data_IF_315029524646
#
_entry.id   IF_315029524646
#
_cell.length_a   1.000
_cell.length_b   1.000
_cell.length_c   1.000
_cell.angle_alpha   90.00
_cell.angle_beta   90.00
_cell.angle_gamma   90.00
#
_symmetry.space_group_name_H-M   'P 1'
#
loop_
_entity.id
_entity.type
_entity.pdbx_description
1 polymer ?
#
# COMPACT_ATOMS: atom_id res chain seq x y z
N UNK A 1 -2.76 -13.95 -20.98
CA UNK A 1 -2.88 -12.85 -20.19
C UNK A 1 -3.97 -12.91 -19.55
N UNK A 2 -3.37 -12.87 -18.19
CA UNK A 2 -4.56 -13.39 -17.40
C UNK A 2 -5.18 -12.00 -17.10
N UNK A 3 -6.75 -12.57 -16.83
CA UNK A 3 -7.29 -11.31 -16.81
C UNK A 3 -7.07 -10.51 -15.47
N UNK A 4 -6.46 -8.85 -15.91
CA UNK A 4 -6.29 -8.31 -14.66
C UNK A 4 -7.12 -7.85 -13.30
N UNK A 5 -7.09 -8.68 -12.92
CA UNK A 5 -7.86 -9.10 -11.92
C UNK A 5 -8.07 -7.31 -11.15
N UNK A 6 -8.79 -6.90 -10.76
CA UNK A 6 -8.56 -5.83 -9.49
C UNK A 6 -8.21 -5.69 -7.95
N UNK A 7 -7.29 -4.93 -8.30
CA UNK A 7 -6.79 -5.32 -6.24
C UNK A 7 -7.73 -4.66 -5.35
N UNK A 8 -9.01 -3.53 -5.68
CA UNK A 8 -9.78 -4.03 -4.64
C UNK A 8 -11.58 -4.05 -5.62
N UNK A 9 -12.02 -4.70 -4.50
CA UNK A 9 -13.32 -4.59 -5.14
C UNK A 9 -14.09 -3.44 -4.15
N UNK A 10 -15.04 -3.32 -5.33
CA UNK A 10 -16.02 -2.34 -4.82
C UNK A 10 -17.48 -2.49 -3.40
N UNK A 11 -17.78 -4.18 -3.55
CA UNK A 11 -18.36 -4.67 -2.67
C UNK A 11 -17.37 -4.76 -1.40
N UNK A 12 -16.21 -4.89 -1.17
CA UNK A 12 -15.25 -4.80 -0.01
C UNK A 12 -16.03 -3.45 0.90
N UNK A 13 -15.43 -2.46 0.07
CA UNK A 13 -15.18 -1.04 0.99
C UNK A 13 -17.01 -0.94 1.02
N UNK A 14 -18.02 -0.98 0.05
CA UNK A 14 -19.37 -1.13 0.43
C UNK A 14 -19.54 -1.70 2.26
N UNK A 15 -18.90 -2.95 1.97
CA UNK A 15 -19.59 -3.94 3.10
C UNK A 15 -18.32 -3.26 4.51
N UNK A 16 -17.13 -2.62 4.68
CA UNK A 16 -16.91 -1.99 5.33
C UNK A 16 -17.26 -0.78 5.71
N UNK A 17 -17.94 0.50 5.16
CA UNK A 17 -19.25 0.97 5.54
C UNK A 17 -20.59 0.67 5.66
N UNK A 18 -20.88 -1.02 6.51
CA UNK A 18 -21.75 -1.27 6.56
C UNK A 18 -23.04 -1.00 5.63
N UNK A 19 -22.65 -0.61 4.35
CA UNK A 19 -23.72 -0.25 3.25
C UNK A 19 -23.95 0.97 2.62
N UNK A 20 -23.40 1.88 3.47
CA UNK A 20 -23.29 3.80 3.36
C UNK A 20 -22.89 3.91 2.60
N UNK A 21 -23.24 3.91 1.57
CA UNK A 21 -21.88 4.34 -0.31
C UNK A 21 -21.93 5.84 0.05
N UNK A 22 -22.64 6.73 1.06
CA UNK A 22 -22.25 8.11 1.02
C UNK A 22 -21.14 8.24 1.00
N UNK A 23 -20.27 7.45 2.10
CA UNK A 23 -19.03 7.67 2.91
C UNK A 23 -18.02 7.05 1.79
N UNK A 24 -18.07 6.31 0.37
CA UNK A 24 -17.63 5.41 -0.03
C UNK A 24 -16.43 6.54 -0.80
N UNK A 25 -16.77 7.46 -1.22
CA UNK A 25 -15.74 8.92 -1.50
C UNK A 25 -14.85 9.05 -0.94
N UNK A 26 -15.24 9.95 0.55
CA UNK A 26 -14.45 10.02 1.44
C UNK A 26 -13.55 9.05 2.19
N UNK A 27 -13.94 7.88 1.79
CA UNK A 27 -12.71 6.77 2.57
C UNK A 27 -12.23 6.23 0.97
N UNK A 28 -12.41 6.72 -0.39
CA UNK A 28 -11.49 6.80 -0.84
C UNK A 28 -9.97 7.03 -1.35
N UNK A 29 -11.10 8.49 -1.31
CA UNK A 29 -9.49 9.70 -0.84
C UNK A 29 -8.91 10.00 0.05
N UNK A 30 -9.27 9.61 1.47
CA UNK A 30 -8.53 8.88 2.34
C UNK A 30 -7.53 7.70 2.53
N UNK A 31 -7.84 6.93 1.68
CA UNK A 31 -7.48 5.47 1.22
C UNK A 31 -6.24 6.33 0.27
N UNK A 32 -6.52 6.83 -0.49
CA UNK A 32 -5.26 7.77 -1.83
C UNK A 32 -4.23 8.32 -0.91
N UNK A 33 -4.51 9.13 -0.18
CA UNK A 33 -3.55 10.08 0.87
C UNK A 33 -2.83 9.16 1.54
N UNK A 34 -3.59 8.01 2.49
CA UNK A 34 -2.64 6.96 3.36
C UNK A 34 -1.11 6.39 2.32
N UNK A 35 -2.16 5.35 1.46
CA UNK A 35 -1.66 4.72 0.14
C UNK A 35 0.07 5.70 0.10
N UNK A 36 -0.43 6.77 -0.80
CA UNK A 36 0.65 7.84 -1.55
C UNK A 36 1.82 7.85 -0.42
N UNK A 37 1.31 8.28 0.71
CA UNK A 37 2.19 8.77 1.90
C UNK A 37 3.14 7.43 2.06
N UNK A 38 2.47 6.35 2.34
CA UNK A 38 2.67 5.05 3.00
C UNK A 38 3.63 4.59 1.77
N UNK A 39 3.48 4.87 0.09
CA UNK A 39 4.80 4.72 -0.72
C UNK A 39 5.79 4.97 -1.00
N UNK A 40 5.78 6.68 -0.50
CA UNK A 40 6.54 7.63 -0.18
C UNK A 40 7.78 6.93 0.84
N UNK A 41 7.10 6.83 2.03
CA UNK A 41 7.69 6.92 2.85
C UNK A 41 8.60 5.60 3.21
N UNK A 42 8.03 4.26 2.22
CA UNK A 42 8.70 2.97 2.49
C UNK A 42 9.93 3.23 1.76
N UNK A 43 9.79 3.93 0.58
CA UNK A 43 11.05 4.40 -0.54
C UNK A 43 11.94 5.24 -0.09
N UNK A 44 11.76 6.32 0.86
CA UNK A 44 12.55 6.83 1.41
C UNK A 44 13.78 6.04 2.77
N UNK A 45 12.52 5.32 3.27
CA UNK A 45 13.48 4.38 4.72
C UNK A 45 14.80 3.63 4.19
N UNK A 46 14.02 3.17 2.91
CA UNK A 46 14.81 2.02 2.68
C UNK A 46 16.07 2.41 1.42
N UNK A 47 16.22 3.83 0.97
CA UNK A 47 16.90 4.45 0.33
C UNK A 47 18.14 5.12 1.32
N UNK A 48 17.33 5.51 2.32
CA UNK A 48 18.26 6.08 3.32
C UNK A 48 18.96 5.22 4.74
N UNK A 49 18.51 3.57 4.90
CA UNK A 49 18.00 2.72 5.98
C UNK A 49 17.76 3.10 7.28
N UNK A 50 16.49 4.06 6.72
CA UNK A 50 15.79 4.32 8.20
C UNK A 50 14.92 3.53 8.79
N UNK A 51 15.23 2.35 9.42
CA UNK A 51 14.46 1.56 10.29
C UNK A 51 12.86 2.32 11.02
N UNK A 52 13.19 3.09 11.46
CA UNK A 52 12.52 4.24 12.17
C UNK A 52 10.97 4.41 11.44
N UNK A 53 11.40 5.30 10.34
CA UNK A 53 11.01 5.66 9.15
C UNK A 53 9.94 4.55 8.69
N UNK A 54 10.94 3.21 8.34
CA UNK A 54 10.01 1.65 7.98
C UNK A 54 8.55 1.13 8.65
N UNK A 55 9.38 1.66 10.00
CA UNK A 55 8.10 1.04 10.93
C UNK A 55 6.88 2.23 10.99
N UNK A 56 7.16 3.37 11.07
CA UNK A 56 6.24 3.73 10.99
C UNK A 56 5.15 3.95 10.15
N UNK A 57 5.94 4.02 8.80
CA UNK A 57 5.62 4.19 7.84
C UNK A 57 4.29 2.42 7.30
N UNK A 58 4.84 1.53 7.99
CA UNK A 58 4.61 0.25 7.91
C UNK A 58 3.05 -0.03 8.87
N UNK A 59 3.44 0.49 10.24
CA UNK A 59 2.08 0.58 11.77
C UNK A 59 1.00 1.56 10.84
N UNK A 60 1.31 2.41 9.86
CA UNK A 60 0.00 3.34 9.64
C UNK A 60 -0.66 2.91 8.63
N UNK A 61 0.04 1.75 7.60
CA UNK A 61 -0.67 1.69 6.70
C UNK A 61 -1.24 0.05 6.79
N UNK A 62 -0.91 -0.60 7.72
CA UNK A 62 -1.15 -1.93 7.76
C UNK A 62 -2.53 -2.02 8.34
N UNK A 63 -2.88 -1.56 8.95
CA UNK A 63 -4.31 -1.69 9.19
C UNK A 63 -5.32 -1.53 8.20
N UNK A 64 -5.10 -0.47 7.22
CA UNK A 64 -6.39 -0.04 5.93
C UNK A 64 -5.90 -1.14 5.17
N UNK A 65 -4.46 -1.71 4.83
CA UNK A 65 -3.84 -2.58 4.01
C UNK A 65 -4.85 -4.19 4.24
N UNK A 66 -4.90 -4.35 5.58
CA UNK A 66 -5.44 -5.84 5.76
C UNK A 66 -6.84 -5.29 5.78
N UNK A 67 -7.67 -4.18 5.94
CA UNK A 67 -9.21 -4.16 6.07
C UNK A 67 -9.66 -4.12 4.44
N UNK A 68 -8.87 -3.69 3.82
CA UNK A 68 -8.83 -4.20 1.85
C UNK A 68 -8.69 -5.29 1.72
N UNK A 69 -7.89 -6.24 2.22
CA UNK A 69 -7.45 -7.40 1.66
C UNK A 69 -6.23 -7.34 0.84
N UNK A 70 -5.20 -6.16 0.77
CA UNK A 70 -4.19 -5.90 0.03
C UNK A 70 -3.16 -6.48 0.87
N UNK A 71 -3.13 -7.74 1.13
CA UNK A 71 -1.99 -8.55 1.79
C UNK A 71 -0.26 -8.66 1.11
N UNK A 72 -0.02 -8.54 0.02
CA UNK A 72 0.74 -7.99 -0.51
C UNK A 72 1.54 -7.16 -0.69
N UNK A 73 0.84 -5.88 -0.20
CA UNK A 73 2.01 -4.65 0.32
C UNK A 73 1.73 -4.85 1.88
N UNK A 74 1.60 -5.61 2.72
CA UNK A 74 1.89 -6.18 3.76
C UNK A 74 3.43 -7.04 3.68
N UNK A 75 2.83 -8.10 2.88
CA UNK A 75 4.08 -9.36 2.66
C UNK A 75 5.77 -8.36 2.23
N UNK A 76 5.23 -7.37 1.31
CA UNK A 76 6.72 -6.36 0.75
C UNK A 76 6.81 -5.56 2.10
N UNK A 77 6.04 -4.95 2.91
CA UNK A 77 6.36 -4.36 3.98
C UNK A 77 7.17 -5.44 5.02
N UNK A 78 6.83 -6.26 5.13
CA UNK A 78 7.33 -7.39 6.55
C UNK A 78 8.96 -8.23 5.22
N UNK A 79 8.91 -8.24 4.12
CA UNK A 79 10.09 -8.49 3.25
C UNK A 79 11.46 -7.17 3.59
N UNK A 80 10.75 -5.95 3.81
CA UNK A 80 11.73 -4.82 3.54
C UNK A 80 12.34 -5.18 5.02
N UNK A 81 12.02 -5.17 5.98
CA UNK A 81 12.67 -5.18 7.80
C UNK A 81 13.75 -6.58 7.26
N UNK A 82 13.35 -7.06 6.70
CA UNK A 82 15.03 -7.79 6.23
C UNK A 82 15.83 -7.61 5.73
N UNK A 83 15.69 -6.49 4.80
CA UNK A 83 16.53 -5.62 3.78
C UNK A 83 16.94 -4.35 4.40
N UNK A 84 16.47 -3.92 4.97
CA UNK A 84 17.19 -2.74 5.07
C UNK A 84 18.21 -3.33 6.31
N UNK A 85 19.24 -2.35 6.67
CA UNK A 85 20.48 -2.53 6.94
C UNK A 85 21.60 -3.35 6.19
N UNK A 86 20.93 -4.09 4.90
CA UNK A 86 22.00 -4.71 4.38
C UNK A 86 22.42 -4.61 3.36
N UNK A 87 23.65 -5.02 2.62
CA UNK A 87 24.29 -4.22 1.46
C UNK A 87 23.34 -4.99 0.09
N UNK A 88 22.23 -5.11 -0.12
CA UNK A 88 21.66 -5.90 -1.34
C UNK A 88 20.77 -5.03 -1.92
N UNK A 89 21.46 -3.98 -2.40
CA UNK A 89 21.15 -2.71 -3.29
C UNK A 89 20.09 -3.27 -4.27
N UNK A 90 20.58 -4.79 -4.81
CA UNK A 90 19.56 -4.63 -6.25
C UNK A 90 18.21 -5.23 -5.61
N UNK A 91 17.92 -6.21 -4.59
CA UNK A 91 17.09 -6.55 -3.89
C UNK A 91 16.20 -5.89 -3.71
N UNK A 92 16.42 -4.74 -2.81
CA UNK A 92 15.91 -3.23 -2.57
C UNK A 92 15.40 -2.39 -3.27
N UNK A 93 16.29 -2.04 -4.75
CA UNK A 93 15.59 -1.38 -5.94
C UNK A 93 14.80 -2.40 -6.20
N UNK A 94 14.67 -3.74 -6.64
CA UNK A 94 13.58 -4.48 -7.13
C UNK A 94 12.39 -4.69 -5.82
N UNK A 95 12.57 -4.20 -5.04
CA UNK A 95 11.30 -4.45 -3.75
C UNK A 95 10.35 -2.85 -4.00
N UNK A 96 11.64 -1.40 -4.16
CA UNK A 96 10.52 -0.55 -4.07
C UNK A 96 10.01 -0.24 -5.64
N UNK A 97 10.75 -1.11 -6.33
CA UNK A 97 10.02 -1.29 -7.50
C UNK A 97 8.55 -1.68 -7.82
N UNK A 98 8.62 -3.19 -7.13
CA UNK A 98 7.42 -3.63 -7.16
C UNK A 98 6.35 -3.03 -6.07
N UNK A 99 6.60 -2.69 -5.30
CA UNK A 99 5.40 -1.53 -4.05
C UNK A 99 5.14 -0.13 -4.86
N UNK A 100 5.96 0.62 -6.10
CA UNK A 100 5.55 1.49 -6.69
C UNK A 100 5.02 1.09 -7.47
N UNK A 101 4.90 -0.03 -8.15
CA UNK A 101 3.99 -0.71 -9.19
C UNK A 101 2.98 -0.76 -8.87
N UNK A 102 2.76 -1.82 -7.49
CA UNK A 102 1.44 -2.29 -7.02
C UNK A 102 1.16 -0.85 -6.26
N UNK A 103 1.03 -0.04 -5.56
CA UNK A 103 0.70 1.22 -5.39
C UNK A 103 -0.20 1.79 -6.10
N UNK A 104 1.12 2.07 -7.29
CA UNK A 104 0.38 2.79 -8.78
C UNK A 104 -0.66 2.26 -8.81
N UNK A 105 -0.88 0.99 -9.50
CA UNK A 105 -2.12 -0.16 -9.67
C UNK A 105 -3.47 0.68 -8.64
N UNK A 106 -3.23 0.08 -7.50
CA UNK A 106 -4.28 0.21 -6.42
C UNK A 106 -4.54 2.24 -6.25
N UNK A 107 -3.89 2.49 -6.02
CA UNK A 107 -3.99 4.37 -5.95
C UNK A 107 -5.03 4.79 -8.16
N UNK A 108 -4.39 4.00 -8.91
CA UNK A 108 -5.56 4.48 -9.97
C UNK A 108 -7.62 3.42 -9.64
N UNK A 109 -7.25 2.57 -9.33
CA UNK A 109 -8.67 1.24 -8.85
C UNK A 109 -8.85 2.76 -7.42
N UNK A 110 -8.42 3.23 -6.71
CA UNK A 110 -9.19 3.37 -5.93
C UNK A 110 -9.83 4.83 -6.02
N UNK A 111 -9.25 5.93 -7.39
CA UNK A 111 -9.87 7.16 -7.63
C UNK A 111 -10.53 6.80 -8.67
N UNK A 112 -11.00 5.66 -9.12
CA UNK A 112 -12.44 5.49 -9.95
C UNK A 112 -13.83 5.45 -8.84
N UNK A 113 -13.31 5.70 -7.81
CA UNK A 113 -14.28 5.82 -6.48
C UNK A 113 -14.76 7.18 -5.86
N UNK A 114 -13.86 8.72 -6.80
CA UNK A 114 -14.05 9.63 -6.41
C UNK A 114 -14.58 10.61 -7.15
#
# INVERSE_FOLDING_TARGET
>A
MEPNNPLIERQLIVDLLYGDENYMKEFAEASVDSFTEFQQHFKEALIKNDEIKLRNAGHKIKPVAQMMNLYHIVEMYEKSKDLIGTNNRDEIKQLIREMDTYCGKLLVELKEFI
#
